data_IF_698964860366
#
_entry.id   IF_698964860366
#
_cell.length_a   1.000
_cell.length_b   1.000
_cell.length_c   1.000
_cell.angle_alpha   90.00
_cell.angle_beta   90.00
_cell.angle_gamma   90.00
#
_symmetry.space_group_name_H-M   'P 1'
#
loop_
_entity.id
_entity.type
_entity.pdbx_description
1 polymer ?
#
# COMPACT_ATOMS: atom_id res chain seq x y z
N UNK A 1 -4.47 -5.57 10.60
CA UNK A 1 -4.76 -4.51 9.82
C UNK A 1 -4.44 -4.51 8.44
N UNK A 2 -5.15 -3.96 7.55
CA UNK A 2 -4.62 -3.66 6.17
C UNK A 2 -3.81 -2.71 5.82
N UNK A 3 -4.02 -1.69 6.73
CA UNK A 3 -3.74 0.17 6.77
C UNK A 3 -3.37 0.30 7.81
N UNK A 4 -2.14 0.99 8.18
CA UNK A 4 -1.55 2.10 9.37
C UNK A 4 -1.56 3.00 8.75
N UNK A 5 -1.37 4.17 9.40
CA UNK A 5 -1.06 5.71 9.68
C UNK A 5 0.00 6.46 8.53
N UNK A 6 0.95 5.32 8.30
CA UNK A 6 1.47 5.51 7.03
C UNK A 6 1.48 4.18 6.24
N UNK A 7 2.19 4.02 5.01
CA UNK A 7 1.92 3.34 4.45
C UNK A 7 3.18 2.39 4.89
N UNK A 8 3.12 1.20 4.59
CA UNK A 8 4.07 0.17 5.03
C UNK A 8 4.75 0.51 4.45
N UNK A 9 4.78 0.43 2.53
CA UNK A 9 6.30 0.39 2.36
C UNK A 9 7.24 1.70 2.72
N UNK A 10 6.56 2.50 3.35
CA UNK A 10 7.40 3.83 3.71
C UNK A 10 8.05 3.50 5.09
N UNK A 11 6.98 2.28 6.04
CA UNK A 11 7.63 1.76 7.17
C UNK A 11 9.30 1.27 7.24
N UNK A 12 8.88 0.04 5.75
CA UNK A 12 10.47 -0.42 5.99
C UNK A 12 11.36 0.43 5.44
N UNK A 13 11.10 1.24 4.31
CA UNK A 13 11.84 2.18 3.96
C UNK A 13 12.92 2.89 4.99
N UNK A 14 12.33 3.51 6.00
CA UNK A 14 12.07 4.13 7.27
C UNK A 14 13.21 3.33 8.30
N UNK A 15 12.43 1.88 8.30
CA UNK A 15 13.52 1.08 9.21
C UNK A 15 14.97 0.75 8.47
N UNK A 16 14.99 0.24 7.66
CA UNK A 16 16.32 0.26 6.77
C UNK A 16 17.17 1.37 6.80
N UNK A 17 16.76 2.57 6.54
CA UNK A 17 17.73 3.31 6.76
C UNK A 17 18.34 4.10 7.76
N UNK A 18 17.36 3.53 9.28
CA UNK A 18 17.54 3.61 10.46
C UNK A 18 17.35 2.21 11.47
N UNK A 19 18.63 1.72 11.04
CA UNK A 19 18.88 0.46 11.72
C UNK A 19 18.62 0.44 13.47
N UNK A 20 18.94 1.61 13.85
CA UNK A 20 18.64 1.51 15.73
C UNK A 20 17.47 2.31 15.87
N UNK A 21 17.06 2.55 16.74
CA UNK A 21 16.86 1.53 17.73
C UNK A 21 15.19 0.37 17.44
N UNK A 22 14.94 0.27 16.46
CA UNK A 22 13.42 -0.26 15.86
C UNK A 22 13.94 -1.15 15.72
N UNK A 23 13.98 -2.01 15.78
CA UNK A 23 13.65 -3.68 15.34
C UNK A 23 14.40 -4.92 16.28
N UNK A 24 13.82 -5.94 16.15
CA UNK A 24 14.65 -7.10 16.53
C UNK A 24 15.56 -7.51 15.32
N UNK A 25 16.76 -7.92 15.58
CA UNK A 25 18.06 -8.60 14.52
C UNK A 25 17.47 -8.87 13.60
N UNK A 26 16.51 -9.53 13.93
CA UNK A 26 15.91 -10.74 12.84
C UNK A 26 14.68 -10.02 11.45
N UNK A 27 14.12 -8.81 12.41
CA UNK A 27 13.44 -8.02 11.52
C UNK A 27 13.99 -7.21 10.25
N UNK A 28 15.18 -6.48 11.01
CA UNK A 28 16.18 -5.80 10.19
C UNK A 28 16.49 -6.77 9.31
N UNK A 29 17.25 -7.85 9.65
CA UNK A 29 17.33 -8.61 8.79
C UNK A 29 16.98 -9.10 7.66
N UNK A 30 15.46 -9.01 7.47
CA UNK A 30 14.52 -9.42 6.87
C UNK A 30 14.08 -8.57 5.82
N UNK A 31 14.38 -7.34 6.31
CA UNK A 31 14.11 -5.60 5.44
C UNK A 31 15.09 -5.57 4.66
N UNK A 32 16.16 -5.84 5.06
CA UNK A 32 17.42 -5.98 4.35
C UNK A 32 17.40 -6.92 3.13
N UNK A 33 17.47 -7.93 3.26
CA UNK A 33 17.18 -8.84 2.37
C UNK A 33 16.29 -8.69 1.54
N UNK A 34 14.55 -8.07 1.92
CA UNK A 34 13.98 -7.81 0.73
C UNK A 34 14.55 -6.84 0.35
N UNK A 35 14.86 -5.76 0.24
CA UNK A 35 15.28 -4.75 -0.48
C UNK A 35 16.65 -4.79 -1.75
N UNK A 36 17.37 -5.56 -0.66
CA UNK A 36 18.87 -6.23 -1.72
C UNK A 36 17.82 -7.05 -2.85
N UNK A 37 16.76 -8.03 -2.53
CA UNK A 37 16.10 -8.72 -3.67
C UNK A 37 15.19 -7.81 -5.13
N UNK A 38 14.33 -6.98 -4.12
CA UNK A 38 13.96 -5.80 -4.60
C UNK A 38 14.84 -4.85 -6.00
N UNK A 39 15.65 -4.67 -5.32
CA UNK A 39 17.12 -4.10 -6.14
C UNK A 39 17.78 -4.92 -7.26
N UNK A 40 18.18 -6.44 -7.13
CA UNK A 40 18.49 -7.36 -7.68
C UNK A 40 17.41 -7.04 -8.60
N UNK A 41 15.90 -8.25 -8.53
CA UNK A 41 14.90 -7.68 -9.20
C UNK A 41 14.37 -7.38 -10.55
N UNK A 42 14.12 -6.40 -9.63
CA UNK A 42 13.87 -5.08 -10.83
C UNK A 42 14.48 -4.33 -11.58
N UNK A 43 16.56 -4.45 -11.45
CA UNK A 43 17.62 -4.45 -11.98
C UNK A 43 17.45 -5.31 -13.20
N UNK A 44 17.41 -6.63 -13.20
CA UNK A 44 16.97 -7.72 -13.82
C UNK A 44 16.39 -8.17 -14.68
N UNK A 45 14.90 -8.09 -14.07
CA UNK A 45 13.41 -8.59 -14.51
C UNK A 45 12.73 -7.12 -14.94
N UNK A 46 12.66 -5.94 -14.59
CA UNK A 46 11.80 -4.98 -14.47
C UNK A 46 10.89 -4.97 -13.49
N UNK A 47 10.27 -3.80 -13.14
CA UNK A 47 9.22 -3.47 -12.04
C UNK A 47 8.21 -4.20 -11.63
N UNK A 48 7.63 -4.65 -12.75
CA UNK A 48 6.63 -5.79 -12.83
C UNK A 48 6.65 -6.80 -12.87
N UNK A 49 7.53 -7.25 -13.06
CA UNK A 49 8.02 -9.06 -12.72
C UNK A 49 9.23 -9.36 -12.02
N UNK A 50 9.40 -8.27 -11.20
CA UNK A 50 10.10 -8.06 -9.66
C UNK A 50 8.57 -8.02 -8.95
N UNK A 51 7.62 -7.04 -8.78
CA UNK A 51 6.58 -7.42 -7.82
C UNK A 51 6.17 -8.54 -8.25
N UNK A 52 5.75 -9.24 -9.42
CA UNK A 52 5.07 -10.82 -9.16
C UNK A 52 5.58 -11.97 -8.05
N UNK A 53 6.93 -11.87 -8.56
CA UNK A 53 7.81 -12.60 -8.17
C UNK A 53 8.09 -12.34 -6.11
N UNK A 54 7.91 -11.47 -5.73
CA UNK A 54 8.15 -10.50 -4.15
C UNK A 54 6.69 -10.72 -4.08
N UNK A 55 5.33 -10.38 -4.17
CA UNK A 55 4.25 -10.83 -3.49
C UNK A 55 4.47 -11.32 -1.98
N UNK A 56 4.87 -12.65 -2.34
CA UNK A 56 5.11 -13.60 -0.85
C UNK A 56 5.84 -12.47 0.26
N UNK A 57 6.94 -12.17 -0.35
CA UNK A 57 7.94 -11.85 0.64
C UNK A 57 7.17 -10.80 0.88
N UNK A 58 7.12 -9.75 -0.08
CA UNK A 58 6.55 -7.96 0.76
C UNK A 58 4.95 -8.55 1.75
N UNK A 59 4.15 -9.69 1.19
CA UNK A 59 3.08 -9.42 2.00
C UNK A 59 3.59 -10.42 3.40
N UNK A 60 4.18 -11.58 3.59
CA UNK A 60 4.58 -11.55 5.00
C UNK A 60 5.77 -10.21 5.77
N UNK A 61 6.36 -10.17 5.14
CA UNK A 61 7.21 -8.87 6.25
C UNK A 61 6.17 -7.55 6.07
N UNK A 62 5.07 -7.84 5.49
CA UNK A 62 4.05 -6.39 6.07
C UNK A 62 3.50 -6.99 7.16
N UNK A 63 3.22 -8.02 7.43
CA UNK A 63 2.34 -8.80 8.81
C UNK A 63 3.56 -8.50 9.79
N UNK A 64 4.55 -9.08 9.92
CA UNK A 64 5.81 -8.78 9.92
C UNK A 64 5.91 -7.72 10.96
N UNK A 65 6.07 -6.51 10.22
CA UNK A 65 6.44 -4.86 10.55
C UNK A 65 4.90 -4.53 11.57
N UNK A 66 3.84 -5.33 11.00
CA UNK A 66 2.25 -4.73 11.71
C UNK A 66 2.52 -5.09 13.32
N UNK A 67 2.59 -6.63 13.61
CA UNK A 67 2.85 -7.35 14.46
C UNK A 67 4.12 -7.34 15.38
N UNK A 68 4.91 -6.01 14.81
CA UNK A 68 5.74 -5.40 15.80
C UNK A 68 5.12 -4.16 16.36
N UNK A 69 3.85 -3.88 17.37
CA UNK A 69 3.40 -2.71 17.36
C UNK A 69 3.90 -1.44 18.32
N UNK A 70 4.40 -1.78 18.70
CA UNK A 70 6.14 -0.93 19.74
C UNK A 70 6.25 -0.04 18.91
N UNK A 71 7.66 -0.68 18.08
CA UNK A 71 8.19 -0.83 17.00
C UNK A 71 6.81 0.68 15.87
N UNK A 72 6.19 0.35 15.27
CA UNK A 72 5.21 1.50 14.50
C UNK A 72 4.84 2.58 14.90
N UNK A 73 4.53 2.20 16.36
CA UNK A 73 4.14 3.18 16.78
C UNK A 73 5.03 4.31 16.79
N UNK A 74 6.28 4.57 17.05
CA UNK A 74 7.16 5.25 17.24
C UNK A 74 7.88 5.41 15.93
N UNK A 75 8.21 4.61 14.92
CA UNK A 75 8.33 4.86 13.43
C UNK A 75 7.64 5.61 12.80
N UNK A 76 5.82 5.75 13.01
CA UNK A 76 5.27 6.67 12.75
C UNK A 76 5.16 7.50 12.90
N UNK A 77 5.26 8.15 14.37
CA UNK A 77 5.42 9.70 14.77
C UNK A 77 6.38 10.12 14.16
N UNK A 78 7.67 10.02 13.71
CA UNK A 78 8.80 10.31 12.94
C UNK A 78 8.34 10.37 11.46
N UNK A 79 7.71 9.11 10.86
CA UNK A 79 7.28 9.44 9.65
C UNK A 79 6.19 10.39 8.96
N UNK A 80 5.33 10.70 10.18
CA UNK A 80 4.63 11.64 9.88
C UNK A 80 5.19 13.34 9.59
N UNK A 81 6.16 13.55 10.53
CA UNK A 81 6.61 15.00 10.19
C UNK A 81 7.12 14.64 8.92
N UNK A 82 8.01 14.10 8.11
CA UNK A 82 8.64 13.48 7.17
C UNK A 82 7.70 13.75 5.97
N UNK A 83 6.67 12.75 5.61
CA UNK A 83 6.04 12.76 4.97
C UNK A 83 4.51 14.15 4.94
N UNK A 84 4.37 15.03 5.85
CA UNK A 84 4.21 16.18 5.92
C UNK A 84 4.81 17.13 4.73
N UNK A 85 6.20 17.12 5.63
CA UNK A 85 7.01 17.87 5.09
C UNK A 85 7.46 17.52 3.04
N UNK A 86 7.30 16.77 2.79
CA UNK A 86 7.50 16.09 1.57
C UNK A 86 6.18 16.61 0.65
N UNK A 87 4.79 16.62 1.14
CA UNK A 87 3.95 16.84 0.53
C UNK A 87 4.05 18.16 0.60
N UNK A 88 4.12 19.38 1.51
CA UNK A 88 4.71 21.03 1.56
C UNK A 88 5.77 21.11 0.20
N UNK A 89 6.13 20.17 0.29
CA UNK A 89 7.78 20.18 -0.33
C UNK A 89 7.43 20.04 -1.82
N UNK A 90 6.51 19.33 -2.22
CA UNK A 90 6.40 18.82 -3.45
C UNK A 90 6.80 19.65 -4.63
N UNK A 91 6.61 21.33 -4.49
CA UNK A 91 6.61 22.00 -5.50
C UNK A 91 7.97 22.79 -5.57
N UNK A 92 9.26 22.50 -4.45
CA UNK A 92 10.13 23.31 -4.09
C UNK A 92 11.21 22.30 -4.98
N UNK A 93 11.29 20.97 -4.40
CA UNK A 93 12.28 19.99 -4.48
C UNK A 93 12.64 19.93 -5.99
N UNK A 94 13.01 19.68 -6.79
CA UNK A 94 13.87 19.24 -7.93
C UNK A 94 14.74 18.02 -7.79
N UNK A 95 13.57 16.95 -8.29
CA UNK A 95 14.01 15.46 -8.14
C UNK A 95 14.40 15.51 -9.71
N UNK A 96 15.51 14.62 -10.10
CA UNK A 96 15.58 14.07 -11.27
C UNK A 96 14.67 13.38 -11.89
N UNK A 97 13.07 12.48 -10.97
CA UNK A 97 12.33 11.92 -11.56
C UNK A 97 10.92 12.59 -11.41
N UNK A 98 10.80 13.54 -11.96
CA UNK A 98 9.38 15.22 -11.07
C UNK A 98 8.10 14.30 -11.03
N UNK A 99 7.78 13.99 -12.53
CA UNK A 99 6.85 12.81 -12.50
C UNK A 99 6.21 11.74 -11.75
N UNK A 100 7.65 10.94 -11.11
CA UNK A 100 7.61 9.80 -10.11
C UNK A 100 7.56 10.80 -8.71
N UNK A 101 7.70 11.59 -8.74
CA UNK A 101 7.86 12.66 -6.93
C UNK A 101 6.09 12.88 -7.01
N UNK A 102 5.71 13.31 -8.30
CA UNK A 102 4.43 14.28 -8.09
C UNK A 102 3.41 12.61 -7.80
N UNK A 103 3.90 11.56 -8.37
CA UNK A 103 2.93 10.71 -8.16
C UNK A 103 3.00 9.74 -6.92
N UNK A 104 4.12 10.01 -6.49
CA UNK A 104 4.75 9.12 -5.08
C UNK A 104 3.90 10.08 -4.24
N UNK A 105 4.23 11.42 -3.98
CA UNK A 105 3.31 12.64 -2.91
C UNK A 105 1.82 12.15 -2.75
N UNK A 106 1.30 12.01 -4.29
CA UNK A 106 -0.21 12.27 -4.43
C UNK A 106 -0.61 11.08 -3.70
N UNK A 107 -0.15 10.04 -3.87
CA UNK A 107 -0.26 8.39 -3.37
C UNK A 107 -0.28 8.79 -2.08
N UNK A 108 0.42 9.35 -0.94
CA UNK A 108 1.14 9.04 0.21
C UNK A 108 0.06 9.75 0.64
N UNK A 109 -0.56 11.28 0.17
CA UNK A 109 -1.79 12.38 0.67
C UNK A 109 -3.30 11.42 0.75
N UNK A 110 -3.14 10.82 -0.30
CA UNK A 110 -4.68 10.06 -0.61
C UNK A 110 -4.37 8.70 0.58
N UNK A 111 -2.93 8.20 0.33
CA UNK A 111 -3.44 6.91 1.53
C UNK A 111 -3.70 7.11 2.99
N UNK A 112 -2.96 8.56 3.18
CA UNK A 112 -3.41 8.67 4.60
C UNK A 112 -4.55 9.62 4.90
N UNK A 113 -5.08 10.02 4.00
CA UNK A 113 -6.79 10.19 3.84
C UNK A 113 -7.67 8.77 4.07
N UNK A 114 -7.01 7.85 3.49
CA UNK A 114 -8.15 6.56 3.71
C UNK A 114 -7.46 5.70 4.71
N UNK A 115 -6.25 5.97 5.17
CA UNK A 115 -6.05 5.30 6.35
C UNK A 115 -6.32 5.79 7.47
N UNK A 116 -6.56 7.53 7.75
CA UNK A 116 -7.05 8.07 8.97
C UNK A 116 -8.53 7.77 9.34
N UNK A 117 -9.08 7.58 8.14
CA UNK A 117 -10.33 7.12 7.73
C UNK A 117 -10.64 5.70 8.00
N UNK A 118 -10.18 4.79 8.00
CA UNK A 118 -10.31 3.45 8.33
C UNK A 118 -9.71 3.59 9.72
N UNK A 119 -8.55 4.12 10.34
CA UNK A 119 -8.28 4.04 12.05
C UNK A 119 -9.85 4.31 12.67
N UNK A 120 -9.95 5.54 12.20
CA UNK A 120 -11.03 6.20 12.92
C UNK A 120 -12.22 5.07 13.07
N UNK A 121 -12.70 4.63 11.97
CA UNK A 121 -13.54 3.70 11.82
C UNK A 121 -13.33 2.37 12.98
N UNK A 122 -12.36 2.40 13.19
CA UNK A 122 -11.84 1.00 13.47
C UNK A 122 -11.86 0.54 15.30
N UNK A 123 -11.30 1.86 15.69
CA UNK A 123 -10.80 2.40 16.61
C UNK A 123 -12.05 1.82 17.86
N UNK A 124 -12.58 0.59 17.98
CA UNK A 124 -12.77 0.26 19.12
C UNK A 124 -12.57 -0.86 19.57
N UNK A 125 -11.66 -2.06 19.28
CA UNK A 125 -10.44 -2.92 19.38
C UNK A 125 -9.86 -3.48 18.05
N UNK A 126 -8.39 -2.78 18.01
CA UNK A 126 -8.02 -3.00 16.21
C UNK A 126 -7.31 -4.22 15.99
N UNK A 127 -6.26 -4.44 17.77
CA UNK A 127 -5.10 -5.07 17.48
C UNK A 127 -5.17 -6.76 18.12
N UNK A 128 -6.72 -7.34 18.49
CA UNK A 128 -6.48 -8.96 18.58
C UNK A 128 -6.99 -9.81 17.49
N UNK A 129 -7.00 -9.59 16.48
CA UNK A 129 -7.98 -10.83 15.30
C UNK A 129 -6.76 -10.97 14.60
N UNK A 130 -5.44 -10.93 14.09
CA UNK A 130 -4.45 -11.37 13.53
C UNK A 130 -3.29 -12.08 14.00
N UNK A 131 -3.25 -12.70 14.88
CA UNK A 131 -2.05 -13.30 15.47
C UNK A 131 -1.97 -14.88 15.08
N UNK A 132 -1.65 -14.59 13.30
CA UNK A 132 -1.33 -16.31 12.78
C UNK A 132 -1.33 -15.72 11.11
N UNK A 133 -1.85 -14.05 10.73
CA UNK A 133 -1.51 -14.16 8.79
C UNK A 133 -0.32 -14.43 8.21
N UNK A 134 0.70 -13.67 9.38
CA UNK A 134 2.26 -13.74 9.05
C UNK A 134 2.72 -14.98 8.51
N UNK A 135 1.70 -16.42 8.96
CA UNK A 135 2.50 -17.45 8.42
C UNK A 135 2.12 -17.86 7.18
N UNK A 136 1.03 -17.35 6.56
CA UNK A 136 0.13 -17.61 5.32
C UNK A 136 1.17 -16.50 3.88
N UNK A 137 1.40 -17.65 2.93
CA UNK A 137 1.63 -17.11 2.12
C UNK A 137 0.54 -16.40 1.15
N UNK A 138 1.06 -15.28 0.76
CA UNK A 138 -0.40 -14.51 -0.38
C UNK A 138 -0.87 -15.52 -1.12
N UNK A 139 0.09 -16.06 -1.83
CA UNK A 139 -0.35 -17.37 -3.10
C UNK A 139 -1.17 -18.27 -2.50
N UNK A 140 -1.42 -18.99 -0.89
CA UNK A 140 -2.62 -19.26 -0.54
C UNK A 140 -3.74 -18.43 -0.60
N UNK A 141 -3.67 -17.33 0.56
CA UNK A 141 -5.41 -16.49 0.23
C UNK A 141 -5.61 -16.55 -1.23
N UNK A 142 -4.53 -16.04 -2.33
CA UNK A 142 -5.43 -15.75 -3.32
C UNK A 142 -6.05 -16.89 -3.97
N UNK A 143 -5.39 -17.93 -3.99
CA UNK A 143 -5.86 -19.44 -3.99
C UNK A 143 -7.06 -19.99 -3.48
N UNK A 144 -7.00 -19.53 -2.31
CA UNK A 144 -8.52 -19.56 -1.08
C UNK A 144 -9.87 -18.70 -1.33
N UNK A 145 -9.29 -17.34 -1.95
CA UNK A 145 -10.31 -16.29 -2.38
C UNK A 145 -10.82 -16.54 -3.63
N UNK A 146 -10.19 -17.30 -4.39
CA UNK A 146 -10.08 -17.45 -6.00
C UNK A 146 -11.24 -19.02 -5.87
N UNK A 147 -11.19 -19.87 -5.42
CA UNK A 147 -11.99 -20.76 -4.75
C UNK A 147 -13.40 -20.50 -4.22
N UNK A 148 -13.55 -19.23 -3.56
CA UNK A 148 -15.22 -19.14 -2.81
C UNK A 148 -15.50 -18.35 -4.49
N UNK A 149 -16.84 -18.84 -3.68
CA UNK A 149 -17.35 -17.86 -5.12
C UNK A 149 -18.35 -16.74 -4.89
N UNK A 150 -18.56 -16.08 -5.63
CA UNK A 150 -19.15 -14.71 -5.60
C UNK A 150 -17.86 -13.43 -6.19
N UNK A 151 -18.78 -12.43 -6.22
CA UNK A 151 -17.57 -11.10 -6.58
C UNK A 151 -16.72 -11.03 -5.20
N UNK A 152 -17.28 -10.62 -3.92
CA UNK A 152 -16.89 -10.19 -2.37
C UNK A 152 -15.54 -11.03 -2.48
N UNK A 153 -15.05 -12.20 -2.55
CA UNK A 153 -13.38 -12.57 -2.76
C UNK A 153 -13.08 -12.39 -3.71
N UNK A 154 -13.26 -12.06 -5.11
CA UNK A 154 -12.20 -10.88 -5.79
C UNK A 154 -12.10 -9.67 -5.37
N UNK A 155 -12.83 -8.88 -4.79
CA UNK A 155 -13.64 -7.65 -4.50
C UNK A 155 -12.12 -7.62 -3.16
N UNK A 156 -12.17 -8.60 -2.08
CA UNK A 156 -10.83 -8.38 -1.22
C UNK A 156 -10.05 -8.84 -2.03
N UNK A 157 -9.50 -9.75 -2.72
CA UNK A 157 -8.21 -10.14 -3.08
C UNK A 157 -7.67 -8.78 -4.03
N UNK A 158 -8.26 -8.72 -4.76
CA UNK A 158 -7.69 -6.66 -5.14
C UNK A 158 -7.73 -5.76 -4.67
N UNK A 159 -8.46 -5.65 -3.18
CA UNK A 159 -8.49 -4.54 -2.19
C UNK A 159 -6.95 -4.76 -1.64
N UNK A 160 -6.89 -6.27 -1.20
CA UNK A 160 -5.35 -7.00 -0.59
C UNK A 160 -3.83 -6.98 -1.58
N UNK A 161 -4.35 -7.00 -2.71
CA UNK A 161 -3.72 -6.78 -3.45
C UNK A 161 -3.12 -5.45 -4.19
N UNK A 162 -4.09 -4.45 -4.55
CA UNK A 162 -3.93 -3.26 -4.70
C UNK A 162 -2.89 -2.33 -3.48
N UNK A 163 -3.19 -2.54 -2.10
CA UNK A 163 -2.23 -2.51 -1.08
C UNK A 163 -0.84 -2.78 -1.03
N UNK A 164 -0.56 -4.05 -1.20
CA UNK A 164 0.53 -4.82 -1.63
C UNK A 164 1.72 -4.00 -2.63
N UNK A 165 0.87 -3.92 -3.83
CA UNK A 165 1.51 -3.46 -4.81
C UNK A 165 2.08 -1.44 -4.57
N UNK A 166 1.03 -1.03 -3.64
CA UNK A 166 1.53 0.19 -2.79
C UNK A 166 2.78 0.17 -2.29
N UNK A 167 2.74 -0.93 -1.34
CA UNK A 167 4.39 -0.77 -0.48
C UNK A 167 5.28 -1.01 -1.32
N UNK A 168 4.98 -1.74 -2.06
CA UNK A 168 6.20 -2.23 -3.34
C UNK A 168 7.03 -1.26 -3.79
N UNK A 169 5.52 -0.10 -4.25
CA UNK A 169 5.85 0.91 -4.83
C UNK A 169 6.30 1.97 -4.26
N UNK A 170 5.74 2.27 -2.98
CA UNK A 170 6.86 3.49 -2.13
C UNK A 170 7.60 2.68 -2.39
N UNK A 171 8.43 1.27 -1.44
CA UNK A 171 9.93 1.27 -1.62
C UNK A 171 10.37 1.33 -2.78
N UNK A 172 10.20 0.76 -4.05
CA UNK A 172 11.14 1.10 -5.14
C UNK A 172 10.78 2.85 -5.62
N UNK A 173 9.73 3.27 -5.55
CA UNK A 173 10.49 4.76 -5.44
C UNK A 173 11.47 5.47 -4.34
N UNK A 174 11.29 4.98 -3.37
CA UNK A 174 12.42 5.56 -2.38
C UNK A 174 13.94 5.20 -2.55
N UNK A 175 13.73 3.67 -3.00
CA UNK A 175 14.73 3.48 -3.93
C UNK A 175 16.26 4.53 -4.93
N UNK A 176 14.59 4.63 -5.70
CA UNK A 176 15.62 5.46 -6.64
C UNK A 176 15.60 6.70 -6.43
N UNK A 177 14.67 7.42 -5.55
CA UNK A 177 15.13 8.65 -5.18
C UNK A 177 16.82 9.07 -4.30
N UNK A 178 17.29 8.02 -3.17
CA UNK A 178 18.01 7.67 -2.75
C UNK A 178 19.57 7.44 -3.91
N UNK A 179 19.24 7.08 -4.93
CA UNK A 179 19.71 6.15 -5.65
C UNK A 179 20.70 5.21 -5.55
N UNK A 180 20.04 4.48 -5.00
CA UNK A 180 19.82 2.65 -4.81
C UNK A 180 20.06 2.18 -5.51
N UNK A 181 18.58 2.17 -6.62
CA UNK A 181 18.03 1.75 -7.54
C UNK A 181 18.40 2.82 -9.29
N UNK A 182 18.76 1.80 -9.82
CA UNK A 182 18.81 2.81 -11.21
C UNK A 182 18.67 2.19 -12.20
N UNK A 183 17.26 2.37 -12.51
CA UNK A 183 16.38 1.98 -13.91
C UNK A 183 16.10 2.80 -14.85
N UNK A 184 16.05 1.99 -16.19
CA UNK A 184 15.95 2.97 -17.39
C UNK A 184 14.65 4.00 -17.47
N UNK A 185 13.99 4.80 -17.73
CA UNK A 185 12.98 5.59 -17.93
C UNK A 185 11.78 4.82 -18.21
N UNK A 186 11.79 3.41 -19.38
CA UNK A 186 10.55 2.73 -19.42
C UNK A 186 10.41 2.19 -18.12
N UNK A 187 10.89 1.81 -17.36
CA UNK A 187 10.83 1.34 -15.91
C UNK A 187 10.45 2.24 -14.79
N UNK A 188 10.71 3.20 -15.07
CA UNK A 188 10.61 4.51 -14.19
C UNK A 188 8.56 4.89 -14.71
N UNK A 189 8.63 5.16 -15.76
CA UNK A 189 7.06 5.29 -16.19
C UNK A 189 6.43 4.04 -15.83
N UNK A 190 6.62 2.72 -16.16
CA UNK A 190 5.87 1.57 -15.16
C UNK A 190 6.05 1.82 -13.91
N UNK A 191 6.69 2.15 -13.19
CA UNK A 191 6.51 2.10 -11.59
C UNK A 191 5.46 3.59 -11.27
N UNK A 192 5.36 4.62 -11.75
CA UNK A 192 4.61 5.86 -12.19
C UNK A 192 3.19 4.95 -12.39
N UNK A 193 3.21 4.27 -13.79
CA UNK A 193 1.76 4.16 -13.66
C UNK A 193 1.32 2.92 -12.41
N UNK A 194 2.39 2.22 -12.17
CA UNK A 194 1.73 1.16 -11.08
C UNK A 194 1.22 2.07 -9.85
N UNK A 195 1.95 2.67 -9.17
CA UNK A 195 1.61 3.60 -7.94
C UNK A 195 0.51 4.61 -8.12
N UNK A 196 -0.04 5.25 -9.25
CA UNK A 196 -0.93 5.59 -9.70
C UNK A 196 -2.40 4.73 -9.48
N UNK A 197 -1.98 3.45 -10.42
CA UNK A 197 -3.12 2.60 -10.72
C UNK A 197 -3.44 1.69 -9.02
N UNK A 198 -2.13 1.76 -8.05
CA UNK A 198 -2.46 0.74 -6.95
C UNK A 198 -3.45 1.73 -5.82
N UNK A 199 -2.80 3.24 -5.77
CA UNK A 199 -3.39 4.09 -4.95
C UNK A 199 -4.95 4.32 -5.50
N UNK A 200 -5.33 4.52 -6.66
CA UNK A 200 -6.89 4.34 -7.31
C UNK A 200 -7.39 3.62 -6.95
N UNK A 201 -7.11 1.94 -7.23
CA UNK A 201 -7.79 0.92 -6.81
C UNK A 201 -7.93 0.57 -5.75
N UNK A 202 -6.87 0.98 -4.40
CA UNK A 202 -7.31 0.97 -3.09
C UNK A 202 -7.87 1.99 -2.97
N UNK A 203 -7.86 2.82 -2.89
CA UNK A 203 -9.17 3.84 -2.53
C UNK A 203 -10.60 3.53 -3.40
N UNK A 204 -10.81 2.79 -4.71
CA UNK A 204 -12.24 2.37 -5.04
C UNK A 204 -12.66 1.19 -4.30
N UNK A 205 -11.82 0.82 -3.46
CA UNK A 205 -11.71 -0.90 -2.65
C UNK A 205 -12.08 -0.55 -1.48
N UNK A 206 -11.63 0.71 -0.82
CA UNK A 206 -11.65 1.26 0.64
C UNK A 206 -13.02 2.13 0.40
N UNK A 207 -13.77 2.37 -0.73
CA UNK A 207 -14.55 2.61 -1.01
C UNK A 207 -16.14 1.90 -0.75
N UNK A 208 -15.74 0.99 -1.12
CA UNK A 208 -17.08 -0.19 -1.83
C UNK A 208 -16.84 -0.74 -0.51
N UNK A 209 -15.92 -1.10 0.61
CA UNK A 209 -15.96 -1.54 2.00
C UNK A 209 -16.42 -0.54 2.95
N UNK A 210 -16.63 0.62 2.49
CA UNK A 210 -17.23 1.92 3.26
C UNK A 210 -16.60 2.34 4.20
N UNK A 211 -15.14 2.13 3.66
CA UNK A 211 -13.71 2.58 5.03
C UNK A 211 -13.83 3.78 5.07
N UNK A 212 -13.71 4.61 3.47
CA UNK A 212 -13.60 5.75 3.33
C UNK A 212 -14.07 6.43 1.73
N UNK A 213 -14.29 7.35 1.81
CA UNK A 213 -14.94 7.99 0.96
C UNK A 213 -14.23 9.26 0.10
N UNK A 214 -14.57 10.03 -1.11
CA UNK A 214 -13.34 11.16 -1.33
C UNK A 214 -14.62 12.20 -0.70
N UNK A 215 -13.52 13.26 -0.83
CA UNK A 215 -13.84 14.81 -0.16
C UNK A 215 -14.73 15.13 -1.55
N UNK A 216 -15.80 15.32 -1.63
CA UNK A 216 -16.91 15.77 -2.51
C UNK A 216 -16.07 17.49 -3.27
N UNK A 217 -15.62 18.13 -2.16
CA UNK A 217 -14.60 19.61 -2.84
C UNK A 217 -13.40 19.39 -2.77
N UNK A 218 -12.91 17.82 -2.74
CA UNK A 218 -11.72 17.75 -3.78
C UNK A 218 -11.75 17.51 -5.04
N UNK A 219 -11.25 18.98 -6.09
CA UNK A 219 -11.19 18.91 -7.66
C UNK A 219 -9.79 18.58 -7.82
N UNK A 220 -9.16 17.83 -7.34
CA UNK A 220 -7.84 17.23 -7.97
C UNK A 220 -8.28 16.51 -9.01
N UNK A 221 -7.09 16.48 -9.89
CA UNK A 221 -7.25 15.15 -10.90
C UNK A 221 -7.17 13.37 -10.41
N UNK A 222 -6.20 13.60 -9.71
CA UNK A 222 -6.47 12.40 -8.79
C UNK A 222 -7.94 12.10 -8.25
N UNK A 223 -8.12 12.70 -7.33
CA UNK A 223 -9.26 12.80 -6.74
C UNK A 223 -10.41 12.60 -8.00
N UNK A 224 -10.70 13.67 -9.08
CA UNK A 224 -11.26 13.12 -10.12
C UNK A 224 -11.25 12.22 -10.93
N UNK A 225 -10.27 11.01 -10.82
CA UNK A 225 -10.38 9.97 -11.09
C UNK A 225 -10.95 9.23 -10.45
N UNK A 226 -10.66 9.03 -8.99
CA UNK A 226 -10.58 8.04 -8.12
C UNK A 226 -12.30 7.84 -8.06
N UNK A 227 -12.76 9.36 -8.36
CA UNK A 227 -14.82 9.38 -8.02
C UNK A 227 -15.22 8.84 -9.41
N UNK A 228 -14.59 9.30 -10.26
CA UNK A 228 -14.72 8.66 -11.65
C UNK A 228 -14.55 7.45 -11.73
N UNK A 229 -13.87 6.38 -11.09
CA UNK A 229 -13.92 4.83 -10.93
C UNK A 229 -14.40 4.09 -9.90
N UNK A 230 -14.94 4.65 -8.53
CA UNK A 230 -15.43 4.62 -8.07
C UNK A 230 -17.15 4.11 -8.58
N UNK A 231 -17.55 5.38 -9.43
CA UNK A 231 -18.93 5.55 -10.06
C UNK A 231 -19.15 4.53 -11.32
N UNK A 232 -17.79 3.90 -12.10
CA UNK A 232 -17.83 3.13 -12.85
C UNK A 232 -17.60 1.47 -12.18
N UNK A 233 -17.40 1.16 -11.33
CA UNK A 233 -17.37 0.04 -10.72
C UNK A 233 -18.65 0.15 -9.77
N UNK A 234 -18.87 1.33 -9.07
CA UNK A 234 -20.80 1.04 -8.99
C UNK A 234 -21.99 0.21 -9.37
N UNK A 235 -21.61 1.44 -11.06
CA UNK A 235 -22.12 0.89 -11.93
C UNK A 235 -22.15 -0.95 -12.69
N UNK A 236 -20.88 -1.10 -13.03
CA UNK A 236 -20.83 -2.63 -12.49
C UNK A 236 -21.01 -3.51 -11.74
N UNK A 237 -21.24 -3.06 -10.51
CA UNK A 237 -21.90 -3.87 -9.11
C UNK A 237 -23.17 -4.08 -9.16
N UNK A 238 -23.86 -2.37 -9.36
CA UNK A 238 -25.27 -2.18 -9.24
C UNK A 238 -26.25 -3.37 -10.61
N UNK A 239 -24.94 -3.85 -11.28
CA UNK A 239 -25.88 -4.57 -12.66
C UNK A 239 -25.85 -5.70 -12.73
N UNK A 240 -24.92 -6.06 -11.67
CA UNK A 240 -24.47 -7.42 -11.18
C UNK A 240 -25.07 -8.35 -9.60
N UNK A 241 -25.11 -7.62 -8.99
CA UNK A 241 -26.11 -8.07 -8.02
C UNK A 241 -26.18 -7.04 -6.46
N UNK A 242 -27.70 -7.28 -5.85
CA UNK A 242 -28.12 -6.47 -4.69
C UNK A 242 -27.44 -7.77 -3.75
N UNK A 243 -26.87 -7.12 -2.79
CA UNK A 243 -26.98 -7.72 -1.38
C UNK A 243 -25.64 -7.45 -0.61
N UNK A 244 -25.54 -6.25 0.66
CA UNK A 244 -24.00 -6.25 0.93
C UNK A 244 -24.05 -6.24 2.21
N UNK A 245 -24.13 -7.21 2.98
CA UNK A 245 -23.95 -7.17 3.99
C UNK A 245 -23.02 -9.05 4.61
N UNK A 246 -22.08 -9.20 3.72
CA UNK A 246 -21.42 -10.32 4.08
C UNK A 246 -19.52 -9.85 3.87
N UNK A 247 -19.68 -8.57 3.48
CA UNK A 247 -17.83 -8.09 3.58
C UNK A 247 -17.49 -7.55 5.14
N UNK A 248 -18.51 -6.84 5.69
CA UNK A 248 -18.11 -6.72 7.30
C UNK A 248 -17.91 -7.55 7.77
N UNK A 249 -17.76 -9.41 8.13
CA UNK A 249 -17.51 -10.12 8.72
C UNK A 249 -16.32 -10.93 8.47
N UNK A 250 -15.85 -10.50 7.03
CA UNK A 250 -14.03 -10.51 6.48
C UNK A 250 -13.19 -9.90 7.33
N UNK A 251 -13.57 -8.76 6.86
CA UNK A 251 -12.89 -7.34 7.34
C UNK A 251 -12.29 -6.88 8.70
N UNK A 252 -13.49 -7.94 9.78
CA UNK A 252 -13.67 -7.86 11.41
C UNK A 252 -12.92 -8.86 11.70
N UNK A 253 -12.64 -10.30 11.43
CA UNK A 253 -11.76 -11.23 11.64
C UNK A 253 -10.51 -11.31 11.71
#
# INVERSE_FOLDING_TARGET
>A
MIATKAPIGEIINYIHKNPTPYGTENLFKKIESLMDLIVIRTKKKGVNKALDSLMDDLFKLRFEVIDNHELVGSVFEQLSDLIEDRIEKQYSKSTDHKDLEYAFVNAIDIYGKIASSIIEKVSNNPFVAINNLSSFEYGNIETLLKSLPGQDSQIILSYLKSSIVLDYSFIVSELIFDGELHINKTEISRLYSLLKNSIEEFAVYSNVFKLWSPDESDESQWMRNIKIRISVFEAILNTKHSSSDELKKVLAA
#
